data_IF_535973150473
#
_entry.id   IF_535973150473
#
_cell.length_a   1.000
_cell.length_b   1.000
_cell.length_c   1.000
_cell.angle_alpha   90.00
_cell.angle_beta   90.00
_cell.angle_gamma   90.00
#
_symmetry.space_group_name_H-M   'P 1'
#
loop_
_entity.id
_entity.type
_entity.pdbx_description
1 polymer ?
#
# COMPACT_ATOMS: atom_id res chain seq x y z
N UNK A 1 -35.73 -14.05 7.62
CA UNK A 1 -35.79 -13.74 9.08
C UNK A 1 -35.06 -14.92 9.79
N UNK A 2 -33.80 -15.55 10.23
CA UNK A 2 -33.66 -16.16 10.95
C UNK A 2 -32.55 -15.19 12.00
N UNK A 3 -32.76 -15.87 13.48
CA UNK A 3 -32.28 -14.46 14.34
C UNK A 3 -31.04 -15.04 14.73
N UNK A 4 -29.81 -14.40 14.61
CA UNK A 4 -28.93 -14.27 15.32
C UNK A 4 -28.30 -13.39 16.76
N UNK A 5 -27.93 -13.85 17.27
CA UNK A 5 -27.86 -12.75 19.27
C UNK A 5 -27.39 -11.59 19.14
N UNK A 6 -27.09 -10.78 17.69
CA UNK A 6 -26.48 -9.50 17.88
C UNK A 6 -26.78 -8.70 16.11
N UNK A 7 -27.80 -8.93 15.79
CA UNK A 7 -28.93 -7.67 15.01
C UNK A 7 -28.57 -6.73 13.85
N UNK A 8 -27.09 -7.36 13.11
CA UNK A 8 -26.90 -5.99 12.31
C UNK A 8 -26.38 -6.77 10.92
N UNK A 9 -26.28 -5.91 9.54
CA UNK A 9 -26.16 -6.49 8.16
C UNK A 9 -25.02 -5.72 7.88
N UNK A 10 -24.00 -6.17 6.80
CA UNK A 10 -22.23 -5.07 6.87
C UNK A 10 -22.68 -4.53 5.40
N UNK A 11 -22.32 -2.98 4.96
CA UNK A 11 -22.31 -2.25 4.23
C UNK A 11 -21.47 -1.73 4.10
N UNK A 12 -21.04 -1.47 2.58
CA UNK A 12 -20.27 -0.24 2.79
C UNK A 12 -21.04 0.94 1.90
N UNK A 13 -20.85 2.54 2.53
CA UNK A 13 -21.44 3.69 2.49
C UNK A 13 -21.10 4.13 0.61
N UNK A 14 -21.83 5.25 0.33
CA UNK A 14 -21.73 6.39 -0.66
C UNK A 14 -20.39 6.81 -0.55
N UNK A 15 -19.34 6.99 1.21
CA UNK A 15 -18.79 7.64 1.31
C UNK A 15 -17.36 6.57 0.96
N UNK A 16 -17.49 5.29 0.89
CA UNK A 16 -15.99 4.39 1.16
C UNK A 16 -16.26 4.29 2.81
N UNK A 17 -17.58 3.91 3.52
CA UNK A 17 -17.13 3.55 4.77
C UNK A 17 -17.44 2.23 4.56
N UNK A 18 -16.71 1.20 5.07
CA UNK A 18 -16.76 0.12 5.63
C UNK A 18 -18.28 -0.49 7.37
N UNK A 19 -19.13 -0.09 7.26
CA UNK A 19 -19.41 -0.63 7.97
C UNK A 19 -20.80 -1.45 8.92
N UNK A 20 -21.61 -1.46 9.28
CA UNK A 20 -22.48 -2.59 10.07
C UNK A 20 -23.63 -1.57 10.33
N UNK A 21 -25.04 -1.69 9.21
CA UNK A 21 -26.60 -1.40 9.59
C UNK A 21 -27.12 -2.23 10.56
N UNK A 22 -27.97 -1.65 11.36
CA UNK A 22 -28.37 -2.41 12.11
C UNK A 22 -30.26 -2.52 11.32
N UNK A 23 -30.59 -2.89 12.10
CA UNK A 23 -32.08 -3.31 11.73
C UNK A 23 -32.69 -1.84 11.97
N UNK A 24 -32.37 -1.05 12.99
CA UNK A 24 -33.37 0.19 12.42
C UNK A 24 -32.64 0.93 11.63
N UNK A 25 -31.95 0.54 10.63
CA UNK A 25 -31.36 1.37 9.45
C UNK A 25 -30.05 2.70 10.09
N UNK A 26 -29.42 2.25 10.82
CA UNK A 26 -28.17 2.89 11.85
C UNK A 26 -26.96 2.19 11.12
N UNK A 27 -26.71 3.17 10.55
CA UNK A 27 -25.16 2.83 10.11
C UNK A 27 -24.51 2.98 10.59
N UNK A 28 -23.49 2.03 11.24
CA UNK A 28 -21.92 2.23 12.10
C UNK A 28 -20.64 1.85 11.68
N UNK A 29 -20.42 2.97 11.03
CA UNK A 29 -18.86 2.49 10.37
C UNK A 29 -17.56 2.49 11.12
N UNK A 30 -17.29 1.24 10.60
CA UNK A 30 -15.94 0.33 11.29
C UNK A 30 -14.60 1.14 10.31
N UNK A 31 -14.52 1.22 9.27
CA UNK A 31 -13.38 1.07 8.47
C UNK A 31 -12.93 1.55 7.12
N UNK A 32 -11.71 2.33 6.47
CA UNK A 32 -11.27 2.39 5.43
C UNK A 32 -10.46 2.10 5.00
N UNK A 33 -10.09 0.94 4.09
CA UNK A 33 -8.77 0.21 3.31
C UNK A 33 -7.60 1.14 2.93
N UNK A 34 -6.06 0.70 3.20
CA UNK A 34 -5.52 1.58 2.68
C UNK A 34 -5.10 0.85 1.44
N UNK A 35 -5.06 2.02 0.34
CA UNK A 35 -4.48 1.59 -0.64
C UNK A 35 -3.25 2.73 -1.45
N UNK A 36 -1.72 2.27 -1.11
CA UNK A 36 -0.87 2.87 -1.42
C UNK A 36 -0.21 2.29 -3.29
N UNK A 37 -0.77 3.32 -4.08
CA UNK A 37 -0.37 3.76 -5.36
C UNK A 37 0.88 3.72 -5.02
N UNK A 38 1.86 2.94 -5.45
CA UNK A 38 3.37 2.58 -5.32
C UNK A 38 4.07 3.63 -6.05
N UNK A 39 5.41 4.04 -5.49
CA UNK A 39 6.47 4.92 -6.06
C UNK A 39 6.74 4.49 -7.35
N UNK A 40 6.89 4.71 -8.66
CA UNK A 40 7.27 4.80 -9.77
C UNK A 40 8.53 3.70 -9.85
N UNK A 41 8.75 2.71 -9.73
CA UNK A 41 9.89 1.92 -9.88
C UNK A 41 9.42 0.61 -10.77
N UNK A 42 10.86 0.46 -11.04
CA UNK A 42 10.75 -1.75 -11.92
C UNK A 42 10.47 -2.64 -10.69
N UNK A 43 9.45 -3.17 -11.10
CA UNK A 43 9.19 -4.49 -9.90
C UNK A 43 10.94 -4.90 -9.53
N UNK A 44 11.28 -5.06 -8.17
CA UNK A 44 12.62 -5.06 -7.65
C UNK A 44 12.97 -6.93 -8.35
N UNK A 45 11.70 -7.97 -8.29
CA UNK A 45 11.85 -9.48 -8.64
C UNK A 45 11.90 -9.25 -10.32
N UNK A 46 12.21 -8.17 -10.96
CA UNK A 46 12.33 -8.47 -12.58
C UNK A 46 13.58 -8.55 -12.50
N UNK A 47 14.47 -7.38 -12.25
CA UNK A 47 16.03 -7.29 -11.61
C UNK A 47 16.80 -9.16 -11.54
N UNK A 48 15.88 -9.52 -10.72
CA UNK A 48 16.48 -11.05 -9.96
C UNK A 48 15.92 -12.02 -11.03
N UNK A 49 15.06 -11.88 -12.02
CA UNK A 49 15.53 -12.97 -13.24
C UNK A 49 16.34 -13.08 -13.75
N UNK A 50 17.49 -12.13 -14.12
CA UNK A 50 18.66 -12.24 -14.98
C UNK A 50 19.93 -12.20 -14.00
N UNK A 51 19.67 -12.36 -12.73
CA UNK A 51 20.71 -12.82 -11.93
C UNK A 51 20.53 -14.15 -11.23
N UNK A 52 19.60 -15.10 -11.63
CA UNK A 52 19.02 -16.36 -10.91
C UNK A 52 19.32 -17.19 -12.00
N UNK A 53 19.83 -18.74 -11.94
CA UNK A 53 19.65 -19.30 -12.99
C UNK A 53 17.94 -20.57 -12.41
N UNK A 54 17.37 -20.63 -13.46
CA UNK A 54 16.26 -21.37 -12.98
C UNK A 54 15.73 -22.14 -14.46
N UNK A 55 15.05 -23.31 -14.67
CA UNK A 55 14.75 -23.94 -15.31
C UNK A 55 13.26 -23.19 -15.67
N UNK A 56 12.07 -23.31 -14.08
CA UNK A 56 10.86 -22.70 -14.29
C UNK A 56 10.66 -21.84 -13.50
N UNK A 57 9.96 -20.69 -13.88
CA UNK A 57 9.87 -19.64 -12.46
C UNK A 57 8.49 -19.30 -12.29
N UNK A 58 8.02 -18.94 -10.95
CA UNK A 58 6.82 -18.42 -11.08
C UNK A 58 7.08 -16.74 -10.48
N UNK A 59 6.53 -15.88 -10.85
CA UNK A 59 6.91 -14.73 -10.14
C UNK A 59 5.15 -14.15 -9.43
N UNK A 60 5.08 -14.54 -7.90
CA UNK A 60 3.84 -14.53 -7.32
C UNK A 60 3.73 -12.93 -6.64
N UNK A 61 3.09 -12.38 -7.89
CA UNK A 61 3.01 -10.65 -7.28
C UNK A 61 1.97 -9.89 -6.95
N UNK A 62 1.59 -9.10 -6.12
CA UNK A 62 0.33 -7.50 -5.91
C UNK A 62 0.08 -7.20 -7.32
N UNK A 63 -1.27 -7.47 -7.27
CA UNK A 63 -1.53 -6.60 -8.80
C UNK A 63 -1.11 -4.95 -8.66
N UNK A 64 -1.43 -4.66 -10.06
CA UNK A 64 -0.86 -3.34 -10.26
C UNK A 64 -1.94 -1.87 -9.40
N UNK A 65 -1.71 -0.78 -9.09
CA UNK A 65 -2.21 0.11 -8.76
C UNK A 65 -3.50 0.27 -9.13
N UNK A 66 -4.49 0.28 -8.07
CA UNK A 66 -6.22 0.60 -8.42
C UNK A 66 -6.24 1.73 -7.43
N UNK A 67 -7.48 2.63 -7.97
CA UNK A 67 -7.85 4.00 -7.02
C UNK A 67 -8.05 3.46 -5.61
N UNK A 68 -7.93 4.38 -4.80
CA UNK A 68 -8.60 3.61 -3.43
C UNK A 68 -9.30 3.56 -3.01
N UNK A 69 -9.55 2.19 -2.91
CA UNK A 69 -11.22 1.63 -2.36
C UNK A 69 -11.89 2.24 -2.09
N UNK A 70 -11.74 3.80 -1.83
CA UNK A 70 -12.80 5.05 -1.09
C UNK A 70 -13.09 6.22 -1.31
N UNK A 71 -12.85 5.84 -2.75
CA UNK A 71 -13.19 7.01 -3.57
C UNK A 71 -14.96 6.39 -3.81
N UNK A 72 -15.85 7.73 -3.42
CA UNK A 72 -17.50 7.47 -2.78
C UNK A 72 -18.13 6.90 -3.73
N UNK A 73 -18.02 6.08 -4.79
CA UNK A 73 -18.83 5.33 -5.60
C UNK A 73 -17.98 3.88 -6.07
N UNK A 74 -16.84 3.28 -4.93
CA UNK A 74 -16.79 1.85 -5.56
C UNK A 74 -17.40 0.58 -4.75
N UNK A 75 -17.74 -0.59 -5.79
CA UNK A 75 -18.50 -1.57 -5.54
C UNK A 75 -18.02 -2.71 -4.74
N UNK A 76 -16.78 -2.50 -3.83
CA UNK A 76 -16.48 -2.91 -2.74
C UNK A 76 -14.88 -3.83 -2.98
N UNK A 77 -14.51 -4.49 -1.72
CA UNK A 77 -13.47 -4.79 -1.85
C UNK A 77 -12.79 -5.84 -3.17
N UNK A 78 -13.72 -6.42 -4.02
CA UNK A 78 -13.65 -7.06 -4.75
C UNK A 78 -13.95 -6.93 -6.24
N UNK A 79 -14.69 -5.57 -6.24
CA UNK A 79 -14.76 -4.85 -7.80
C UNK A 79 -14.13 -3.82 -8.34
N UNK A 80 -13.25 -3.36 -7.52
CA UNK A 80 -12.30 -2.18 -8.03
C UNK A 80 -11.29 -2.80 -8.94
N UNK A 81 -11.47 -2.11 -10.21
CA UNK A 81 -10.56 -2.38 -10.96
C UNK A 81 -9.29 -1.04 -11.21
N UNK A 82 -8.00 -1.54 -12.02
CA UNK A 82 -7.03 -0.77 -11.98
C UNK A 82 -7.36 1.16 -12.46
N UNK A 83 -5.90 1.62 -11.79
CA UNK A 83 -6.29 3.43 -12.40
C UNK A 83 -5.32 3.30 -13.91
N UNK A 84 -5.47 3.94 -14.43
CA UNK A 84 -4.69 4.53 -15.55
C UNK A 84 -3.59 4.75 -15.69
N UNK A 85 -2.86 4.86 -14.49
CA UNK A 85 -1.53 4.59 -14.81
C UNK A 85 -0.79 2.94 -14.08
N UNK A 86 -1.59 2.51 -13.26
CA UNK A 86 -1.97 0.99 -13.31
C UNK A 86 -1.67 0.11 -13.54
N UNK A 87 -2.70 0.37 -14.92
CA UNK A 87 -2.49 -0.32 -16.49
C UNK A 87 -0.96 0.03 -17.14
N UNK A 88 -0.99 1.53 -16.82
CA UNK A 88 0.33 1.45 -17.73
C UNK A 88 1.78 0.91 -17.16
N UNK A 89 1.84 0.98 -15.94
CA UNK A 89 2.48 0.31 -14.87
C UNK A 89 3.02 -1.25 -15.82
N UNK A 90 1.69 -1.45 -15.22
CA UNK A 90 1.48 -3.04 -16.01
C UNK A 90 2.10 -3.45 -17.13
N UNK A 91 1.12 -2.21 -18.18
CA UNK A 91 1.99 -2.49 -19.35
C UNK A 91 3.69 -2.64 -19.82
N UNK A 92 3.94 -1.23 -18.81
CA UNK A 92 5.55 -1.50 -19.13
C UNK A 92 5.99 -2.76 -18.06
N UNK A 93 5.52 -3.41 -17.20
CA UNK A 93 5.91 -4.69 -16.74
C UNK A 93 6.18 -5.57 -17.85
N UNK A 94 5.05 -6.11 -18.77
CA UNK A 94 4.74 -6.40 -19.65
C UNK A 94 5.76 -6.39 -21.17
N UNK A 95 6.42 -4.72 -21.15
CA UNK A 95 7.51 -4.60 -21.54
C UNK A 95 9.28 -5.15 -21.26
N UNK A 96 9.09 -5.52 -20.16
CA UNK A 96 10.38 -6.01 -19.87
C UNK A 96 10.80 -7.41 -19.86
N UNK A 97 9.09 -8.04 -19.66
CA UNK A 97 9.30 -9.53 -19.78
C UNK A 97 9.52 -9.82 -21.08
N UNK A 98 9.37 -9.20 -22.42
CA UNK A 98 9.74 -9.96 -23.94
C UNK A 98 10.29 -10.94 -24.08
N UNK A 99 11.71 -10.58 -23.44
CA UNK A 99 12.32 -11.70 -23.46
C UNK A 99 12.19 -12.86 -23.21
N UNK A 100 11.21 -13.48 -22.43
CA UNK A 100 10.53 -14.60 -21.60
C UNK A 100 9.50 -14.89 -22.33
N UNK A 101 9.23 -16.57 -21.97
CA UNK A 101 8.52 -17.22 -22.67
C UNK A 101 6.95 -16.92 -21.02
N UNK A 102 6.36 -16.18 -21.13
CA UNK A 102 5.50 -16.19 -20.44
C UNK A 102 3.78 -16.83 -20.71
N UNK A 103 3.86 -17.07 -19.55
CA UNK A 103 2.17 -17.61 -19.24
C UNK A 103 1.26 -16.80 -17.93
N UNK A 104 0.36 -16.56 -17.84
CA UNK A 104 -0.06 -15.48 -16.93
C UNK A 104 -1.83 -16.56 -15.97
N UNK A 105 -1.17 -16.31 -14.50
CA UNK A 105 -2.33 -16.46 -13.93
C UNK A 105 -2.68 -15.58 -12.60
N UNK A 106 -4.19 -15.59 -12.86
CA UNK A 106 -4.73 -14.70 -11.63
C UNK A 106 -5.17 -14.64 -11.17
N UNK A 107 -5.58 -14.30 -9.67
CA UNK A 107 -7.13 -14.34 -8.65
C UNK A 107 -7.58 -14.07 -9.48
N UNK A 108 -8.57 -14.15 -9.45
CA UNK A 108 -10.09 -14.01 -10.53
C UNK A 108 -10.65 -12.32 -10.03
N UNK A 109 -10.17 -11.63 -8.77
CA UNK A 109 -10.75 -10.18 -8.62
C UNK A 109 -10.34 -9.53 -9.74
N UNK A 110 -10.93 -8.17 -10.37
CA UNK A 110 -10.96 -7.80 -11.76
C UNK A 110 -10.09 -6.99 -11.81
N UNK A 111 -9.07 -6.06 -11.10
CA UNK A 111 -8.03 -5.38 -10.67
C UNK A 111 -6.46 -6.68 -10.64
N UNK A 112 -6.77 -7.52 -10.79
CA UNK A 112 -5.80 -8.77 -10.78
C UNK A 112 -5.40 -9.08 -12.54
N UNK A 113 -6.78 -9.63 -12.76
CA UNK A 113 -7.37 -10.07 -14.16
C UNK A 113 -6.43 -8.80 -15.41
N UNK A 114 -7.01 -7.58 -14.28
CA UNK A 114 -6.70 -6.42 -15.48
C UNK A 114 -5.08 -6.29 -15.73
N UNK A 115 -4.46 -6.29 -14.51
CA UNK A 115 -2.92 -6.46 -14.60
C UNK A 115 -2.38 -7.46 -15.69
N UNK A 116 -2.68 -8.51 -15.62
CA UNK A 116 -2.14 -10.19 -16.39
C UNK A 116 -2.99 -9.14 -18.03
N UNK A 117 -4.16 -8.71 -18.02
CA UNK A 117 -4.28 -8.10 -19.55
C UNK A 117 -3.58 -6.91 -19.96
N UNK A 118 -3.24 -6.10 -19.01
CA UNK A 118 -2.13 -5.06 -19.31
C UNK A 118 -0.72 -5.58 -19.42
N UNK A 119 -0.37 -6.67 -18.98
CA UNK A 119 0.94 -7.58 -19.09
C UNK A 119 0.97 -7.91 -20.21
N UNK A 120 -0.32 -8.66 -20.84
CA UNK A 120 -0.12 -9.09 -22.45
C UNK A 120 -0.19 -7.78 -23.03
N UNK A 121 -0.90 -6.82 -23.60
CA UNK A 121 -0.84 -5.66 -23.26
C UNK A 121 0.60 -5.45 -24.13
N UNK A 122 1.37 -5.16 -22.62
CA UNK A 122 2.55 -5.07 -23.22
C UNK A 122 3.55 -6.16 -23.11
N UNK A 123 3.33 -7.09 -23.53
CA UNK A 123 3.97 -7.79 -24.16
C UNK A 123 4.10 -7.93 -25.44
N UNK A 124 2.83 -7.33 -25.75
CA UNK A 124 2.22 -7.55 -27.60
C UNK A 124 2.08 -9.06 -28.28
N UNK A 125 1.55 -9.67 -27.10
CA UNK A 125 0.97 -10.53 -27.30
C UNK A 125 -0.36 -10.95 -27.13
N UNK A 126 -1.49 -11.74 -27.77
CA UNK A 126 -2.82 -12.48 -26.96
C UNK A 126 -2.46 -13.42 -25.89
N UNK A 127 -2.40 -13.31 -25.08
CA UNK A 127 -2.00 -14.36 -23.80
C UNK A 127 -3.41 -14.77 -22.94
N UNK A 128 -3.87 -16.17 -23.23
CA UNK A 128 -4.76 -16.26 -22.12
C UNK A 128 -4.46 -16.10 -20.72
N UNK A 129 -5.49 -15.70 -19.73
CA UNK A 129 -5.37 -15.04 -18.76
C UNK A 129 -5.73 -16.59 -17.66
N UNK A 130 -5.00 -17.32 -16.79
CA UNK A 130 -5.77 -18.51 -16.55
C UNK A 130 -6.47 -17.92 -14.62
N UNK A 131 -7.38 -18.00 -14.47
CA UNK A 131 -8.00 -17.64 -13.40
C UNK A 131 -8.29 -18.61 -12.56
N UNK A 132 -8.06 -18.38 -11.00
CA UNK A 132 -7.71 -19.28 -9.65
C UNK A 132 -7.91 -18.60 -8.73
N UNK A 133 -9.54 -19.63 -8.34
CA UNK A 133 -9.47 -18.88 -6.57
C UNK A 133 -8.27 -19.33 -5.92
N UNK A 134 -7.42 -20.16 -5.89
CA UNK A 134 -6.33 -20.37 -5.14
C UNK A 134 -5.41 -19.51 -5.04
N UNK A 135 -4.92 -18.16 -6.18
CA UNK A 135 -4.24 -17.51 -6.04
C UNK A 135 -4.71 -16.31 -5.24
N UNK A 136 -6.30 -16.23 -4.61
CA UNK A 136 -6.79 -15.08 -3.79
C UNK A 136 -7.53 -14.89 -3.48
N UNK A 137 -8.24 -16.15 -3.21
CA UNK A 137 -9.74 -16.36 -2.51
C UNK A 137 -9.54 -16.86 -1.34
N UNK A 138 -10.84 -17.17 -0.94
CA UNK A 138 -11.25 -17.65 0.38
C UNK A 138 -11.09 -18.64 0.71
N UNK A 139 -9.75 -19.93 1.29
CA UNK A 139 -9.75 -21.14 1.85
C UNK A 139 -8.15 -21.31 1.17
N UNK A 140 -7.26 -20.46 0.76
CA UNK A 140 -5.92 -20.38 0.69
C UNK A 140 -5.50 -19.59 2.37
N UNK A 141 -5.79 -18.65 2.73
CA UNK A 141 -5.04 -18.10 4.13
C UNK A 141 -6.22 -17.58 4.62
N UNK A 142 -7.85 -17.73 4.41
CA UNK A 142 -8.41 -17.60 5.43
C UNK A 142 -9.54 -18.41 5.03
N UNK A 143 -10.16 -19.52 6.29
CA UNK A 143 -11.16 -20.43 6.59
C UNK A 143 -12.17 -19.92 6.84
N UNK A 144 -13.17 -19.98 5.49
CA UNK A 144 -14.71 -19.47 5.91
C UNK A 144 -15.19 -20.51 6.57
N UNK A 145 -15.07 -20.96 8.36
CA UNK A 145 -16.31 -20.84 9.31
C UNK A 145 -17.18 -19.82 9.48
N UNK A 146 -18.27 -19.37 9.18
CA UNK A 146 -19.05 -18.52 9.11
C UNK A 146 -18.74 -17.14 8.55
N UNK A 147 -18.74 -16.52 7.38
CA UNK A 147 -18.58 -15.76 6.28
C UNK A 147 -20.36 -15.08 6.44
N UNK A 148 -20.93 -14.84 7.51
CA UNK A 148 -22.05 -14.11 7.81
C UNK A 148 -21.43 -12.60 8.24
N UNK A 149 -20.33 -12.05 7.37
CA UNK A 149 -20.27 -10.35 6.85
C UNK A 149 -19.61 -9.68 8.49
N UNK A 150 -19.61 -10.77 9.62
CA UNK A 150 -19.14 -10.51 10.70
C UNK A 150 -17.96 -10.72 10.68
N UNK A 151 -16.78 -10.14 11.71
CA UNK A 151 -15.26 -11.00 12.20
C UNK A 151 -14.03 -10.50 10.97
N UNK A 152 -14.19 -8.99 10.62
CA UNK A 152 -12.56 -8.34 11.00
C UNK A 152 -12.47 -7.49 12.11
N UNK A 153 -11.47 -8.16 13.25
CA UNK A 153 -11.84 -7.42 14.21
C UNK A 153 -9.95 -6.29 14.25
N UNK A 154 -9.94 -6.92 13.16
CA UNK A 154 -8.50 -6.02 12.80
C UNK A 154 -7.91 -5.91 11.49
N UNK A 155 -7.63 -4.67 11.30
CA UNK A 155 -7.06 -4.48 9.87
C UNK A 155 -6.19 -5.52 9.03
N UNK A 156 -6.82 -6.32 8.14
CA UNK A 156 -5.58 -6.74 7.20
C UNK A 156 -4.21 -7.20 7.08
N UNK A 157 -3.62 -5.98 6.95
CA UNK A 157 -2.08 -5.88 7.04
C UNK A 157 -1.53 -5.95 8.87
N UNK A 158 -2.32 -5.82 9.67
CA UNK A 158 -1.89 -6.09 11.21
C UNK A 158 -2.43 -7.63 11.61
N UNK A 159 -3.47 -8.39 10.89
CA UNK A 159 -3.55 -9.48 11.18
C UNK A 159 -2.60 -10.29 10.43
N UNK A 160 -2.48 -10.32 9.16
CA UNK A 160 -0.62 -10.97 8.78
C UNK A 160 0.31 -10.45 9.48
N UNK A 161 0.65 -9.44 9.60
CA UNK A 161 1.73 -9.15 11.08
C UNK A 161 1.75 -9.71 12.08
N UNK A 162 0.89 -10.00 12.63
CA UNK A 162 0.10 -10.78 13.81
C UNK A 162 0.63 -12.33 13.18
N UNK A 163 -0.16 -12.59 12.54
CA UNK A 163 -0.15 -13.66 11.96
C UNK A 163 1.70 -14.53 11.68
N UNK A 164 2.10 -13.66 11.38
CA UNK A 164 3.64 -13.46 10.65
C UNK A 164 4.87 -13.83 11.80
N UNK A 165 4.32 -12.92 12.83
CA UNK A 165 4.95 -13.29 14.26
C UNK A 165 4.60 -14.56 15.20
N UNK A 166 3.51 -15.27 14.44
CA UNK A 166 2.96 -16.58 14.85
C UNK A 166 2.02 -16.23 16.12
N UNK A 167 1.39 -15.62 15.74
CA UNK A 167 -0.04 -15.16 16.70
C UNK A 167 -1.06 -15.45 16.16
N UNK A 168 -1.82 -16.26 16.68
CA UNK A 168 -2.95 -16.64 16.51
C UNK A 168 -4.00 -15.34 16.08
N UNK A 169 -4.84 -15.29 14.60
CA UNK A 169 -5.68 -14.16 14.41
C UNK A 169 -6.89 -15.06 13.64
N UNK A 170 -7.98 -14.59 14.11
CA UNK A 170 -9.23 -15.09 13.65
C UNK A 170 -9.54 -15.12 12.52
N UNK A 171 -10.03 -16.21 12.29
CA UNK A 171 -10.89 -16.38 10.62
C UNK A 171 -9.21 -16.41 9.50
N UNK A 172 -7.94 -16.67 10.22
CA UNK A 172 -7.00 -17.17 9.45
C UNK A 172 -6.14 -18.30 9.45
N UNK A 173 -6.11 -19.22 8.77
CA UNK A 173 -5.15 -19.93 9.04
C UNK A 173 -3.71 -19.74 9.80
N UNK A 174 -3.31 -20.51 10.70
CA UNK A 174 -1.90 -20.60 10.76
C UNK A 174 -0.82 -20.25 9.68
N UNK A 175 0.30 -19.56 9.74
CA UNK A 175 1.04 -19.08 8.88
C UNK A 175 1.38 -20.23 7.86
N UNK A 176 2.25 -21.48 8.67
CA UNK A 176 2.55 -23.03 7.63
C UNK A 176 1.06 -23.40 7.00
N UNK A 177 0.21 -23.41 7.54
CA UNK A 177 -1.09 -23.71 6.39
C UNK A 177 -1.38 -22.91 5.40
N UNK A 178 -0.87 -21.23 5.55
CA UNK A 178 -1.37 -20.14 4.36
C UNK A 178 -0.06 -20.65 3.56
N UNK A 179 0.95 -21.04 3.69
CA UNK A 179 1.81 -21.23 3.04
C UNK A 179 2.21 -22.48 2.11
N UNK A 180 1.37 -23.32 2.57
CA UNK A 180 1.45 -24.68 2.47
C UNK A 180 0.65 -24.61 1.17
N UNK A 181 -0.84 -24.21 1.28
CA UNK A 181 -1.95 -24.17 0.61
C UNK A 181 -1.30 -23.12 -0.64
N UNK A 182 -0.54 -21.96 -0.80
CA UNK A 182 -0.18 -21.29 -1.72
C UNK A 182 0.73 -22.22 -2.68
N UNK A 183 1.52 -22.79 -1.81
CA UNK A 183 2.59 -23.84 -2.54
C UNK A 183 1.88 -25.10 -3.31
N UNK A 184 1.01 -25.40 -2.57
CA UNK A 184 0.07 -26.63 -3.68
C UNK A 184 -0.48 -25.83 -4.58
N UNK A 185 -0.38 -24.39 -5.58
CA UNK A 185 -1.19 -23.59 -6.35
C UNK A 185 0.37 -23.44 -7.30
N UNK A 186 1.53 -23.29 -6.99
CA UNK A 186 3.10 -22.44 -7.23
C UNK A 186 3.59 -23.84 -7.71
N UNK A 187 3.75 -24.42 -7.21
CA UNK A 187 4.68 -25.98 -7.81
C UNK A 187 4.24 -26.46 -8.51
N UNK A 188 3.12 -27.06 -8.75
CA UNK A 188 2.56 -27.60 -10.58
C UNK A 188 3.10 -26.61 -11.61
N UNK A 189 3.16 -25.32 -11.30
CA UNK A 189 3.70 -24.59 -12.48
C UNK A 189 4.98 -24.74 -12.91
N UNK A 190 5.75 -25.18 -11.80
CA UNK A 190 7.18 -25.62 -11.73
C UNK A 190 7.85 -26.33 -12.99
N UNK A 191 6.83 -27.47 -13.15
CA UNK A 191 6.96 -28.17 -14.15
C UNK A 191 6.86 -27.88 -15.60
N UNK A 192 6.61 -26.61 -16.22
CA UNK A 192 6.89 -26.00 -17.14
C UNK A 192 8.41 -25.34 -17.58
N UNK A 193 8.93 -26.31 -18.44
CA UNK A 193 10.74 -25.83 -18.86
C UNK A 193 10.71 -24.75 -19.42
N UNK A 194 11.42 -23.63 -19.19
CA UNK A 194 11.83 -22.47 -20.06
C UNK A 194 11.01 -21.13 -19.73
N UNK A 195 9.84 -21.72 -18.85
CA UNK A 195 8.30 -20.62 -18.68
C UNK A 195 8.42 -20.06 -17.54
N UNK A 196 8.39 -18.39 -17.42
CA UNK A 196 7.74 -17.61 -16.72
C UNK A 196 6.12 -17.55 -16.37
N UNK A 197 5.78 -17.96 -15.46
CA UNK A 197 4.49 -18.05 -14.57
C UNK A 197 4.53 -16.58 -13.50
N UNK A 198 3.97 -15.66 -14.89
CA UNK A 198 3.45 -14.49 -13.84
C UNK A 198 2.04 -14.77 -13.05
N UNK A 199 1.53 -14.88 -11.69
CA UNK A 199 1.07 -15.03 -11.22
C UNK A 199 0.24 -13.77 -10.29
N UNK A 200 -0.65 -13.37 -10.81
CA UNK A 200 -1.28 -12.19 -9.80
C UNK A 200 -2.08 -12.50 -8.60
N UNK A 201 -1.71 -11.25 -7.50
CA UNK A 201 -2.78 -11.99 -6.31
C UNK A 201 -2.30 -10.62 -5.23
N UNK A 202 -2.65 -10.66 -4.16
CA UNK A 202 -2.73 -9.39 -3.59
C UNK A 202 -1.20 -9.72 -2.36
N UNK A 203 -0.86 -8.45 -2.20
CA UNK A 203 -0.19 -7.93 -1.13
C UNK A 203 0.02 -8.92 0.52
N UNK A 204 -1.35 -9.03 1.09
CA UNK A 204 -1.29 -10.07 2.12
C UNK A 204 -1.41 -11.32 1.96
N UNK A 205 -1.20 -12.44 0.65
CA UNK A 205 -0.96 -13.26 -0.18
C UNK A 205 0.63 -13.46 -0.19
N UNK A 206 0.99 -12.41 -0.60
CA UNK A 206 2.30 -12.42 -0.70
C UNK A 206 3.44 -12.06 0.33
N UNK A 207 3.12 -11.22 0.90
CA UNK A 207 3.75 -11.31 2.68
C UNK A 207 4.00 -12.51 3.61
N UNK A 208 2.78 -13.11 3.38
CA UNK A 208 2.81 -14.09 4.07
C UNK A 208 3.61 -15.59 3.43
N UNK A 209 4.06 -15.61 1.88
CA UNK A 209 4.77 -16.28 1.07
C UNK A 209 6.09 -15.65 1.63
N UNK A 210 6.24 -14.70 1.45
CA UNK A 210 7.22 -14.83 1.55
C UNK A 210 7.69 -14.66 3.08
N UNK A 211 7.02 -13.82 4.19
CA UNK A 211 7.48 -14.19 5.68
C UNK A 211 7.44 -15.93 5.94
N UNK A 212 6.81 -16.60 5.57
CA UNK A 212 6.49 -18.18 5.79
C UNK A 212 7.76 -18.88 4.72
N UNK A 213 8.56 -18.23 3.93
CA UNK A 213 9.40 -18.91 3.38
C UNK A 213 10.62 -19.05 3.13
N UNK A 214 10.83 -17.44 3.71
CA UNK A 214 12.33 -16.49 3.69
C UNK A 214 12.56 -16.69 5.61
N UNK A 215 11.27 -16.75 6.40
CA UNK A 215 11.10 -16.65 7.83
C UNK A 215 11.84 -15.42 8.02
N UNK A 216 11.92 -14.12 7.15
CA UNK A 216 11.91 -12.66 7.34
C UNK A 216 10.63 -12.31 6.60
N UNK A 217 10.30 -11.08 7.50
CA UNK A 217 9.29 -10.29 6.71
C UNK A 217 9.42 -8.64 7.32
N UNK A 218 9.67 -7.61 6.97
CA UNK A 218 10.21 -6.30 8.08
C UNK A 218 9.04 -5.69 7.77
N UNK A 219 8.73 -5.31 9.27
CA UNK A 219 7.38 -4.65 9.39
C UNK A 219 7.00 -3.09 8.70
N UNK A 220 8.06 -2.57 8.51
CA UNK A 220 8.33 -1.23 7.74
C UNK A 220 8.82 -1.41 6.26
N UNK A 221 8.44 -2.22 5.47
CA UNK A 221 8.55 -2.86 4.18
C UNK A 221 7.65 -3.16 3.49
N UNK A 222 6.25 -2.82 3.47
CA UNK A 222 5.07 -3.16 3.02
C UNK A 222 5.53 -3.70 1.08
N UNK A 223 4.44 -4.66 0.84
CA UNK A 223 4.57 -5.06 -0.48
C UNK A 223 3.88 -4.35 -1.54
N UNK A 224 4.84 -3.42 -2.35
CA UNK A 224 4.46 -2.55 -3.35
C UNK A 224 3.71 -3.35 -4.53
N UNK A 225 2.99 -2.28 -5.74
CA UNK A 225 2.48 -2.82 -6.34
C UNK A 225 3.51 -3.80 -7.55
N UNK A 226 2.75 -4.27 -8.16
CA UNK A 226 3.60 -4.97 -9.40
C UNK A 226 4.51 -6.01 -8.46
N UNK A 227 5.28 -6.11 -7.29
CA UNK A 227 6.04 -6.52 -6.60
C UNK A 227 5.95 -8.17 -5.44
N UNK A 228 6.74 -8.76 -5.42
CA UNK A 228 6.43 -9.90 -5.06
C UNK A 228 7.44 -10.52 -4.99
N UNK A 229 7.22 -12.15 -4.75
CA UNK A 229 8.38 -13.01 -4.58
C UNK A 229 8.46 -14.23 -5.96
N UNK A 230 9.73 -14.46 -6.15
CA UNK A 230 9.88 -15.51 -7.24
C UNK A 230 10.13 -16.99 -6.43
N UNK A 231 9.37 -17.50 -6.98
CA UNK A 231 9.70 -19.47 -6.52
C UNK A 231 9.94 -19.94 -7.82
N UNK A 232 11.39 -20.59 -7.90
CA UNK A 232 12.14 -21.25 -9.20
C UNK A 232 12.45 -22.97 -8.78
N UNK A 233 12.31 -23.39 -9.99
CA UNK A 233 13.10 -24.92 -10.13
C UNK A 233 14.26 -24.55 -11.03
N UNK A 234 15.36 -25.51 -9.95
CA UNK A 234 16.71 -25.72 -10.97
C UNK A 234 16.83 -27.12 -10.57
N UNK A 235 17.20 -28.53 -11.38
CA UNK A 235 17.22 -29.10 -11.28
C UNK A 235 16.16 -29.75 -10.62
N UNK A 236 16.25 -30.74 -9.49
CA UNK A 236 15.47 -31.25 -8.39
C UNK A 236 14.80 -30.43 -7.82
N UNK A 237 16.05 -29.19 -7.18
CA UNK A 237 15.81 -28.39 -5.87
C UNK A 237 14.55 -27.10 -6.43
N UNK A 238 13.93 -26.70 -5.71
CA UNK A 238 13.06 -25.67 -5.47
C UNK A 238 13.65 -24.27 -4.58
N UNK A 239 13.79 -23.26 -4.83
CA UNK A 239 14.37 -22.03 -4.15
C UNK A 239 13.36 -20.91 -4.73
N UNK A 240 13.32 -19.75 -3.59
CA UNK A 240 12.88 -19.15 -3.49
C UNK A 240 13.42 -17.54 -4.06
N UNK A 241 13.01 -16.54 -4.35
CA UNK A 241 14.20 -15.49 -4.20
C UNK A 241 13.22 -13.99 -4.13
N UNK A 242 13.54 -13.28 -3.02
CA UNK A 242 13.02 -12.23 -2.13
C UNK A 242 14.01 -11.04 -1.96
N UNK A 243 14.52 -9.79 -2.53
CA UNK A 243 15.24 -8.72 -2.78
C UNK A 243 16.56 -9.41 -2.85
N UNK A 244 16.86 -10.28 -3.91
CA UNK A 244 18.06 -10.50 -4.65
C UNK A 244 18.37 -11.88 -3.69
N UNK A 245 18.28 -12.24 -2.76
CA UNK A 245 18.73 -13.46 -2.04
C UNK A 245 17.61 -14.45 -2.38
N UNK A 246 18.60 -16.35 -2.67
CA UNK A 246 18.17 -17.48 -2.68
C UNK A 246 18.07 -17.96 -1.39
N UNK A 247 16.71 -18.40 -1.15
CA UNK A 247 16.29 -19.48 -0.01
C UNK A 247 15.81 -20.53 -0.20
N UNK A 248 16.40 -21.96 -0.42
CA UNK A 248 15.85 -23.39 -0.67
C UNK A 248 14.91 -23.20 0.43
N UNK A 249 13.92 -23.70 -0.75
CA UNK A 249 12.46 -24.35 0.40
C UNK A 249 12.23 -25.78 0.58
N UNK A 250 12.23 -25.75 1.46
CA UNK A 250 12.52 -26.79 2.52
C UNK A 250 11.12 -27.09 3.29
N UNK A 251 9.61 -26.51 2.82
CA UNK A 251 8.49 -26.33 3.65
C UNK A 251 8.16 -25.05 4.22
N UNK A 252 6.62 -24.83 4.56
CA UNK A 252 6.49 -23.62 5.00
C UNK A 252 7.56 -23.57 6.89
N UNK A 253 7.71 -22.54 7.21
CA UNK A 253 7.99 -21.82 8.32
C UNK A 253 6.74 -21.63 9.20
N UNK A 254 6.89 -21.60 10.51
CA UNK A 254 5.55 -21.20 11.50
C UNK A 254 5.63 -19.81 12.18
N UNK A 255 6.87 -19.26 12.15
CA UNK A 255 7.24 -17.55 12.05
C UNK A 255 8.03 -17.07 11.25
N UNK A 256 7.90 -15.96 11.57
CA UNK A 256 8.92 -14.85 10.25
C UNK A 256 9.88 -13.57 11.39
N UNK A 257 10.74 -13.63 11.55
CA UNK A 257 11.26 -11.89 12.15
C UNK A 257 10.87 -11.05 11.63
N UNK A 258 10.19 -10.30 11.98
CA UNK A 258 9.39 -9.05 11.83
C UNK A 258 9.99 -8.00 12.35
N UNK A 259 11.27 -8.21 13.10
CA UNK A 259 12.18 -6.81 13.04
C UNK A 259 11.90 -5.90 11.69
N UNK A 260 11.98 -4.49 12.25
CA UNK A 260 12.30 -3.63 10.85
C UNK A 260 13.70 -3.73 10.15
N UNK A 261 13.48 -3.06 8.79
CA UNK A 261 14.96 -3.72 8.05
C UNK A 261 16.16 -2.67 8.20
N UNK A 262 15.48 -1.52 8.86
CA UNK A 262 16.35 -0.66 9.28
C UNK A 262 16.56 -0.27 11.10
N UNK A 263 17.99 0.34 11.19
CA UNK A 263 17.83 0.58 12.78
C UNK A 263 17.30 1.83 13.00
N UNK A 264 16.71 1.75 14.82
CA UNK A 264 15.88 3.32 15.09
C UNK A 264 16.87 4.41 14.47
N UNK A 265 16.03 5.07 14.17
CA UNK A 265 15.86 6.30 14.01
C UNK A 265 16.48 7.45 15.21
N UNK A 266 17.35 8.07 14.88
CA UNK A 266 17.59 9.36 16.20
C UNK A 266 16.72 10.49 15.82
N UNK A 267 15.24 10.79 16.02
CA UNK A 267 14.62 11.68 16.11
C UNK A 267 15.06 13.00 17.13
N UNK A 268 15.12 14.22 16.89
CA UNK A 268 15.35 15.57 17.22
C UNK A 268 13.44 15.62 17.94
N UNK A 269 13.48 15.51 18.77
CA UNK A 269 11.98 15.73 19.05
C UNK A 269 11.44 17.02 19.56
N UNK A 270 10.50 17.81 19.35
CA UNK A 270 9.97 18.93 19.98
C UNK A 270 9.55 18.77 21.12
N UNK A 271 8.44 19.40 21.84
CA UNK A 271 8.25 19.56 23.39
C UNK A 271 7.38 18.16 23.23
N UNK A 272 6.69 17.12 23.98
CA UNK A 272 5.66 16.72 23.61
C UNK A 272 4.47 16.88 24.58
N UNK A 273 3.17 16.94 23.75
CA UNK A 273 1.97 16.48 24.27
C UNK A 273 1.40 15.39 25.32
N UNK A 274 0.61 15.21 26.06
CA UNK A 274 0.12 14.30 26.91
C UNK A 274 0.21 13.14 25.69
N UNK A 275 0.43 12.08 26.18
CA UNK A 275 -0.07 10.76 25.09
C UNK A 275 -1.28 9.97 25.56
N UNK A 276 -1.58 9.84 23.77
CA UNK A 276 -2.87 9.21 24.31
C UNK A 276 -3.18 8.64 24.51
N UNK A 277 -4.37 7.97 24.91
CA UNK A 277 -4.98 5.95 25.52
C UNK A 277 -4.21 5.35 24.26
N UNK A 278 -3.82 4.89 24.14
CA UNK A 278 -3.31 4.18 22.61
C UNK A 278 -3.86 2.86 22.97
N UNK A 279 -4.94 2.20 22.05
CA UNK A 279 -5.28 1.22 22.49
C UNK A 279 -4.62 -0.29 21.11
N UNK A 280 -3.74 0.39 20.86
CA UNK A 280 -3.43 -0.73 19.22
C UNK A 280 -1.27 -0.16 19.08
N UNK A 281 -0.80 -0.15 20.13
CA UNK A 281 0.53 -0.92 20.17
C UNK A 281 0.71 -1.08 21.58
N UNK A 282 1.71 -1.78 22.03
CA UNK A 282 2.18 -2.11 22.99
C UNK A 282 2.60 -0.98 23.60
N UNK A 283 2.01 -0.81 24.47
CA UNK A 283 2.51 1.08 24.55
C UNK A 283 3.80 1.90 25.50
N UNK A 284 4.70 0.61 25.24
CA UNK A 284 5.40 0.60 25.88
C UNK A 284 6.45 1.18 24.09
N UNK A 285 6.47 1.15 22.71
CA UNK A 285 6.69 1.66 22.22
C UNK A 285 6.36 3.33 21.38
N UNK A 286 5.41 3.71 22.81
CA UNK A 286 5.73 5.33 22.01
C UNK A 286 5.97 6.21 22.81
N UNK A 287 7.54 6.81 22.41
CA UNK A 287 8.05 7.51 22.96
C UNK A 287 7.71 9.48 23.28
N UNK A 288 6.74 9.69 21.87
CA UNK A 288 6.37 11.36 21.93
C UNK A 288 4.84 11.20 21.08
N UNK A 289 3.93 11.90 21.35
CA UNK A 289 2.97 12.53 21.28
C UNK A 289 2.64 14.13 20.61
N UNK A 290 2.77 14.60 19.92
CA UNK A 290 2.51 15.93 19.02
C UNK A 290 1.32 16.10 19.34
N UNK A 291 0.39 17.47 19.69
CA UNK A 291 -0.24 17.97 19.96
C UNK A 291 -1.77 17.75 19.08
N UNK A 292 -2.90 17.62 19.57
CA UNK A 292 -4.14 17.45 17.99
C UNK A 292 -4.17 18.34 16.84
N UNK A 293 -4.17 17.84 15.23
CA UNK A 293 -4.30 18.58 14.59
C UNK A 293 -5.28 18.02 13.50
N UNK A 294 -6.44 18.75 12.95
CA UNK A 294 -7.61 18.11 12.70
C UNK A 294 -8.22 16.98 12.73
N UNK A 295 -8.08 16.99 14.49
CA UNK A 295 -8.80 15.61 14.60
C UNK A 295 -7.55 14.24 14.57
N UNK A 296 -6.52 14.42 14.89
CA UNK A 296 -5.82 13.46 14.81
C UNK A 296 -4.29 14.11 15.50
N UNK A 297 -2.96 13.26 16.20
CA UNK A 297 -2.09 13.50 16.65
C UNK A 297 -0.87 12.75 16.40
N UNK A 298 -0.01 13.27 15.75
CA UNK A 298 1.10 12.76 15.38
C UNK A 298 1.90 11.70 16.46
N UNK A 299 2.64 10.40 16.38
CA UNK A 299 3.39 9.62 17.48
C UNK A 299 4.55 9.52 16.89
N UNK A 300 5.57 9.61 17.73
CA UNK A 300 7.06 8.66 17.49
C UNK A 300 6.87 7.28 18.11
N UNK A 301 7.30 6.40 17.60
CA UNK A 301 7.69 5.05 18.23
C UNK A 301 9.46 5.06 18.81
N UNK A 302 9.16 4.16 19.31
CA UNK A 302 11.10 4.02 20.37
C UNK A 302 11.58 3.77 18.79
N UNK A 303 11.36 3.69 17.85
CA UNK A 303 12.22 3.43 16.68
C UNK A 303 12.31 4.29 15.84
N UNK A 304 12.26 5.68 16.13
CA UNK A 304 11.92 6.99 16.05
C UNK A 304 11.09 6.96 14.26
N UNK A 305 10.04 6.05 14.39
CA UNK A 305 8.95 6.16 13.50
C UNK A 305 7.82 6.74 13.42
N UNK A 306 7.50 7.99 12.78
CA UNK A 306 6.48 8.81 12.39
C UNK A 306 5.41 8.01 12.46
N UNK A 307 3.96 8.16 13.18
CA UNK A 307 2.70 7.85 12.60
C UNK A 307 1.39 8.48 12.98
N UNK A 308 0.09 8.81 12.30
CA UNK A 308 -0.94 9.56 12.47
C UNK A 308 -2.00 8.62 13.53
N UNK A 309 -2.42 9.09 14.44
CA UNK A 309 -3.51 8.19 15.32
C UNK A 309 -4.70 9.50 15.43
N UNK A 310 -5.77 8.53 15.28
CA UNK A 310 -6.76 9.42 16.02
C UNK A 310 -6.95 9.72 17.27
N UNK A 311 -7.97 10.48 17.64
CA UNK A 311 -8.37 11.12 18.88
C UNK A 311 -8.96 9.61 19.81
N UNK A 312 -9.17 8.34 19.44
CA UNK A 312 -9.60 7.23 20.33
C UNK A 312 -7.96 6.42 20.22
N UNK A 313 -7.04 7.11 20.01
CA UNK A 313 -6.16 6.42 19.65
C UNK A 313 -5.51 4.81 18.75
N UNK A 314 -6.47 5.15 18.41
CA UNK A 314 -6.29 3.91 16.71
C UNK A 314 -5.15 4.76 15.73
N UNK A 315 -4.43 4.45 15.05
CA UNK A 315 -3.52 4.54 13.85
C UNK A 315 -4.78 5.14 12.77
N UNK A 316 -4.36 6.16 11.71
CA UNK A 316 -4.98 7.16 10.94
C UNK A 316 -5.03 5.82 9.46
N UNK A 317 -3.19 5.01 9.78
CA UNK A 317 -2.95 3.88 8.52
C UNK A 317 -2.38 3.39 9.00
N UNK A 318 -2.13 2.40 8.28
CA UNK A 318 -0.84 1.09 8.77
C UNK A 318 0.64 1.35 8.43
N UNK A 319 1.22 2.45 7.15
CA UNK A 319 2.15 2.67 7.63
C UNK A 319 2.82 3.72 8.77
N UNK A 320 4.46 3.33 8.60
CA UNK A 320 4.88 4.72 9.55
C UNK A 320 5.88 5.10 8.41
N UNK A 321 6.36 6.47 8.82
CA UNK A 321 7.47 7.79 7.79
C UNK A 321 8.52 7.68 8.73
N UNK A 322 9.63 8.01 8.28
CA UNK A 322 10.94 8.79 8.59
C UNK A 322 10.42 9.81 9.16
N UNK A 323 10.03 10.56 8.51
CA UNK A 323 9.69 12.28 9.45
C UNK A 323 7.65 11.88 8.52
N UNK A 324 6.99 12.88 9.40
CA UNK A 324 5.92 13.57 9.25
C UNK A 324 5.50 14.89 10.02
N UNK A 325 4.96 15.76 9.29
CA UNK A 325 4.03 16.76 9.87
C UNK A 325 2.75 16.81 9.84
N UNK A 326 1.64 17.35 10.76
CA UNK A 326 0.77 17.34 10.93
C UNK A 326 -0.35 17.67 10.19
N UNK A 327 -1.28 16.90 10.48
CA UNK A 327 -2.94 16.84 9.42
C UNK A 327 -3.21 18.32 9.14
N UNK A 328 -2.99 19.17 7.93
CA UNK A 328 -4.13 20.13 7.88
C UNK A 328 -4.73 19.54 6.20
N UNK A 329 -6.11 20.96 6.46
CA UNK A 329 -6.76 20.16 5.17
C UNK A 329 -7.09 19.04 4.66
N UNK A 330 -6.88 17.97 5.69
CA UNK A 330 -7.55 16.45 5.70
C UNK A 330 -6.19 15.56 4.62
N UNK A 331 -4.69 16.64 4.83
CA UNK A 331 -3.90 16.16 4.83
C UNK A 331 -2.45 16.30 5.33
N UNK A 332 -1.79 15.40 5.73
CA UNK A 332 -0.18 15.53 6.21
C UNK A 332 0.94 15.55 5.31
N UNK A 333 2.18 15.89 5.41
CA UNK A 333 3.09 15.66 4.60
C UNK A 333 3.77 15.00 5.77
N UNK A 334 4.37 13.73 4.35
CA UNK A 334 5.79 12.44 5.38
C UNK A 334 6.56 12.58 4.25
N UNK A 335 7.43 11.81 4.60
CA UNK A 335 8.83 11.68 4.19
C UNK A 335 9.13 10.14 4.89
N UNK A 336 9.79 10.17 3.49
CA UNK A 336 10.72 8.40 3.22
C UNK A 336 12.03 8.76 3.23
N UNK A 337 12.94 8.93 3.79
CA UNK A 337 14.53 8.98 3.66
C UNK A 337 15.24 7.75 2.03
N UNK A 338 16.13 8.42 1.19
CA UNK A 338 16.47 8.56 0.36
C UNK A 338 15.32 7.84 -0.92
N UNK A 339 13.87 8.32 -0.40
CA UNK A 339 12.63 8.95 -1.55
C UNK A 339 12.58 9.93 -1.52
N UNK A 340 12.44 10.80 -0.48
CA UNK A 340 11.76 12.04 -0.60
C UNK A 340 10.48 12.53 0.33
N UNK A 341 9.40 13.28 0.23
CA UNK A 341 8.31 14.00 0.56
C UNK A 341 7.62 14.11 -0.17
N UNK A 342 6.46 13.59 -0.09
CA UNK A 342 4.79 13.67 0.04
C UNK A 342 4.04 13.98 0.65
N UNK A 343 2.67 13.89 0.37
CA UNK A 343 1.35 14.02 1.44
C UNK A 343 0.42 12.82 1.15
N UNK A 344 -0.04 12.37 2.49
CA UNK A 344 -0.78 11.64 2.94
C UNK A 344 -2.01 11.87 3.29
N UNK A 345 -3.30 11.56 2.70
CA UNK A 345 -4.86 12.01 3.23
C UNK A 345 -4.98 11.18 4.45
N UNK A 346 -6.19 11.48 5.36
CA UNK A 346 -6.42 10.61 6.54
C UNK A 346 -6.78 9.23 6.31
N UNK A 347 -6.83 8.87 5.05
CA UNK A 347 -7.14 7.48 5.00
C UNK A 347 -5.90 6.60 4.68
N UNK A 348 -4.60 7.47 5.29
CA UNK A 348 -2.96 6.88 4.17
C UNK A 348 -2.86 6.71 3.16
N UNK A 349 -3.94 6.96 1.87
CA UNK A 349 -3.37 7.07 0.67
C UNK A 349 -2.38 7.83 0.51
N UNK A 350 -1.80 8.28 -0.60
CA UNK A 350 -0.90 9.12 -0.95
C UNK A 350 -1.94 10.06 -1.78
N UNK A 351 -1.93 11.61 -1.48
CA UNK A 351 -2.78 12.18 -2.11
C UNK A 351 -2.58 12.30 -3.69
N UNK A 352 -1.21 12.51 -4.52
CA UNK A 352 -1.35 12.13 -5.93
C UNK A 352 -0.43 11.62 -6.03
N UNK A 353 0.98 10.72 -5.49
CA UNK A 353 1.81 9.79 -5.36
C UNK A 353 3.12 10.62 -6.16
N UNK A 354 3.17 11.99 -5.71
CA UNK A 354 4.22 12.75 -6.35
C UNK A 354 5.23 12.63 -5.16
N UNK A 355 6.54 12.42 -5.90
CA UNK A 355 7.14 12.90 -4.74
C UNK A 355 8.41 13.85 -4.96
N UNK A 356 8.96 14.68 -3.80
CA UNK A 356 9.63 15.77 -4.31
C UNK A 356 10.81 15.52 -2.57
N UNK A 357 11.60 16.67 -3.17
CA UNK A 357 12.75 16.44 -2.03
C UNK A 357 12.35 16.92 -0.42
N UNK A 358 11.62 18.17 -0.98
CA UNK A 358 11.24 18.69 0.62
C UNK A 358 9.59 18.76 0.16
N UNK A 359 8.74 18.76 1.14
CA UNK A 359 7.61 19.56 1.21
C UNK A 359 7.01 20.40 2.36
N UNK A 360 6.54 21.04 2.08
CA UNK A 360 5.11 21.63 3.25
C UNK A 360 3.95 21.40 3.56
N UNK A 361 3.41 21.61 4.55
CA UNK A 361 2.01 21.38 4.67
C UNK A 361 0.36 21.91 3.58
N UNK A 362 0.33 21.62 3.24
CA UNK A 362 -1.36 22.45 2.87
C UNK A 362 -1.70 23.26 3.52
N UNK A 363 -2.13 24.32 2.92
CA UNK A 363 -2.59 25.19 3.20
C UNK A 363 -3.02 26.47 2.16
N UNK A 364 -5.17 26.47 2.63
CA UNK A 364 -5.79 26.83 1.61
C UNK A 364 -5.78 26.11 -0.01
N UNK A 365 -5.87 24.50 -0.15
CA UNK A 365 -5.76 23.60 -1.24
C UNK A 365 -4.20 24.06 -1.46
N UNK A 366 -2.85 24.63 -0.97
CA UNK A 366 -1.91 24.33 -1.73
C UNK A 366 -1.04 24.53 -0.86
N UNK A 367 0.05 23.53 -1.60
CA UNK A 367 1.65 23.15 -0.95
C UNK A 367 2.72 23.90 -1.46
N UNK A 368 3.53 23.95 -0.33
CA UNK A 368 4.85 24.56 -1.41
C UNK A 368 5.72 23.22 -1.76
N UNK A 369 6.52 22.55 -2.58
CA UNK A 369 7.70 21.46 -2.49
C UNK A 369 8.80 22.47 -3.34
N UNK A 370 9.64 21.28 -3.44
CA UNK A 370 10.97 21.61 -3.96
C UNK A 370 11.35 20.60 -4.50
N UNK A 371 11.63 21.03 -5.57
CA UNK A 371 12.39 19.52 -6.81
C UNK A 371 13.53 19.70 -6.54
N UNK A 372 14.65 19.11 -7.51
CA UNK A 372 15.92 18.94 -8.27
C UNK A 372 16.07 20.64 -8.92
N UNK A 373 15.16 21.33 -9.19
CA UNK A 373 15.62 22.66 -9.65
C UNK A 373 15.20 23.91 -9.04
N UNK A 374 14.38 23.69 -7.45
CA UNK A 374 13.82 24.66 -6.78
C UNK A 374 12.61 24.13 -5.90
N UNK A 375 11.71 25.53 -5.42
CA UNK A 375 11.16 25.73 -4.70
C UNK A 375 9.58 25.84 -5.87
N UNK A 376 8.42 25.98 -5.47
CA UNK A 376 7.00 26.02 -5.86
C UNK A 376 5.93 25.43 -5.65
N UNK A 377 4.78 26.20 -6.18
CA UNK A 377 3.61 25.50 -5.59
C UNK A 377 2.89 24.12 -6.43
N UNK A 378 2.37 23.64 -5.46
CA UNK A 378 0.92 22.21 -6.30
C UNK A 378 0.07 22.24 -5.58
N UNK A 379 -1.04 22.07 -6.31
CA UNK A 379 -2.21 21.83 -6.05
C UNK A 379 -2.57 20.28 -5.45
N UNK A 380 -4.02 20.20 -5.31
CA UNK A 380 -4.58 18.85 -4.17
C UNK A 380 -4.04 17.80 -5.35
N UNK A 381 -3.56 17.62 -6.95
CA UNK A 381 -3.74 17.12 -7.82
C UNK A 381 -2.26 16.52 -7.70
N UNK A 382 -1.59 17.42 -7.17
CA UNK A 382 0.07 16.96 -7.11
C UNK A 382 0.81 17.88 -8.50
N UNK A 383 -0.44 18.62 -9.42
CA UNK A 383 0.64 19.51 -10.81
C UNK A 383 0.94 20.61 -9.73
N UNK A 384 2.20 21.09 -10.69
CA UNK A 384 2.32 22.47 -10.59
C UNK A 384 1.78 23.67 -10.75
N UNK A 385 0.77 24.48 -10.10
CA UNK A 385 0.24 24.98 -10.19
C UNK A 385 0.65 26.57 -11.42
N UNK A 386 2.03 26.30 -11.45
CA UNK A 386 2.78 27.39 -12.76
C UNK A 386 4.25 26.45 -12.69
N UNK A 387 5.07 26.76 -13.96
CA UNK A 387 6.21 26.41 -14.55
C UNK A 387 7.59 26.94 -13.76
N UNK A 388 7.26 27.69 -12.96
CA UNK A 388 8.70 28.39 -12.65
C UNK A 388 8.79 27.88 -11.23
N UNK A 389 10.40 27.74 -10.94
CA UNK A 389 11.38 27.41 -10.04
C UNK A 389 11.37 28.47 -9.29
N UNK A 390 12.11 28.57 -7.79
CA UNK A 390 12.56 29.78 -7.12
C UNK A 390 13.27 29.13 -6.31
N UNK A 391 14.50 29.70 -5.26
CA UNK A 391 15.58 29.45 -4.22
C UNK A 391 14.48 29.15 -2.92
N UNK A 392 13.63 30.25 -2.89
CA UNK A 392 12.69 30.06 -1.77
C UNK A 392 11.63 30.66 -2.37
N UNK A 393 10.40 29.70 -1.69
CA UNK A 393 9.02 30.05 -1.92
C UNK A 393 8.48 30.07 -0.31
N UNK A 394 7.14 31.42 0.04
CA UNK A 394 6.88 31.49 1.57
C UNK A 394 5.34 30.31 1.30
N UNK A 395 4.78 29.48 2.83
CA UNK A 395 3.26 29.41 2.35
C UNK A 395 2.42 30.35 1.92
N UNK A 396 1.23 29.46 1.42
CA UNK A 396 0.06 30.28 0.67
C UNK A 396 -0.36 31.01 1.95
N UNK A 397 -1.22 32.56 1.52
CA UNK A 397 -1.60 32.86 2.23
C UNK A 397 -2.73 34.29 1.57
N UNK A 398 -3.62 33.74 1.96
CA UNK A 398 -5.06 34.57 0.89
C UNK A 398 -4.98 34.46 -0.18
N UNK A 399 -4.97 33.38 -0.83
CA UNK A 399 -4.07 32.99 -2.05
C UNK A 399 -3.05 33.76 -2.92
N UNK A 400 -1.88 34.32 -1.73
CA UNK A 400 -0.76 34.80 -2.24
C UNK A 400 0.35 33.94 -1.99
N UNK A 401 1.67 33.91 -2.67
CA UNK A 401 2.76 33.77 -1.63
C UNK A 401 3.95 35.20 -1.87
N UNK A 402 5.31 34.60 -1.37
CA UNK A 402 6.49 35.14 -1.86
C UNK A 402 7.11 34.47 -2.39
N UNK A 403 7.83 34.48 -3.65
CA UNK A 403 9.05 33.84 -4.34
C UNK A 403 9.97 34.64 -4.41
N UNK A 404 11.13 34.01 -4.00
CA UNK A 404 12.50 34.43 -4.39
C UNK A 404 13.65 33.74 -5.26
N UNK A 405 14.40 34.96 -6.36
CA UNK A 405 14.79 34.03 -7.09
C UNK A 405 16.42 35.50 -7.08
N UNK A 406 17.48 34.89 -6.84
CA UNK A 406 18.43 35.45 -6.95
C UNK A 406 18.66 36.90 -5.57
N UNK A 407 17.82 36.75 -4.56
CA UNK A 407 17.90 37.52 -3.50
C UNK A 407 16.63 38.40 -3.99
N UNK A 408 16.01 38.54 -5.18
CA UNK A 408 14.67 38.96 -5.44
C UNK A 408 13.18 38.60 -4.80
N UNK A 409 12.64 39.27 -4.33
CA UNK A 409 11.39 38.43 -3.79
C UNK A 409 10.18 39.30 -4.61
N UNK A 410 9.23 38.52 -4.99
CA UNK A 410 8.36 38.72 -6.08
C UNK A 410 7.28 38.29 -5.63
N UNK A 411 6.09 38.70 -5.29
CA UNK A 411 4.46 38.23 -4.87
C UNK A 411 4.05 37.32 -5.92
N UNK A 412 3.34 36.54 -6.13
CA UNK A 412 2.51 35.94 -6.56
C UNK A 412 1.13 35.60 -6.12
N UNK A 413 0.20 35.38 -7.17
CA UNK A 413 -1.37 35.25 -7.05
C UNK A 413 -1.45 33.57 -7.72
N UNK A 414 -1.53 32.84 -6.45
CA UNK A 414 -2.12 31.07 -6.67
C UNK A 414 -3.60 31.28 -7.05
N UNK A 415 -3.50 31.72 -8.15
CA UNK A 415 -5.15 31.43 -8.89
C UNK A 415 -6.23 30.52 -7.91
N UNK A 416 -6.96 30.46 -7.10
CA UNK A 416 -8.14 29.16 -7.32
C UNK A 416 -8.52 28.77 -8.60
N UNK A 417 -8.81 27.42 -8.63
CA UNK A 417 -9.66 27.11 -9.83
C UNK A 417 -10.76 27.13 -9.87
N UNK A 418 -11.27 28.05 -10.80
CA UNK A 418 -12.79 29.03 -10.91
C UNK A 418 -14.16 27.44 -10.95
N UNK A 419 -15.29 27.49 -9.72
CA UNK A 419 -16.06 27.45 -10.25
C UNK A 419 -16.55 28.13 -11.25
N UNK A 420 -16.35 28.09 -12.38
CA UNK A 420 -17.44 28.53 -13.19
C UNK A 420 -18.64 27.67 -13.20
N UNK A 421 -19.65 27.45 -13.01
CA UNK A 421 -20.83 26.88 -13.31
C UNK A 421 -21.09 27.11 -15.27
N UNK A 422 -21.04 25.49 -14.78
CA UNK A 422 -21.62 25.05 -16.83
C UNK A 422 -22.92 25.65 -16.61
N UNK A 423 -22.59 26.61 -18.06
CA UNK A 423 -24.08 26.87 -18.45
C UNK A 423 -24.59 26.37 -19.30
N UNK A 424 -25.55 26.62 -19.61
CA UNK A 424 -26.93 25.45 -19.98
C UNK A 424 -26.80 24.47 -20.80
#
# INVERSE_FOLDING_TARGET
MEKTSSGGLNVIDRDGVYGVLAEDGTFSPVYRVPEEASPPGTPRWTSDLGEHVWDSCVAFVRHAERPAHFLRDSDGIGVTDLTDRGREDARRLGTLLRGYDVSLSSSPVPRCVSTCVSVAEGLGRDLPVERREEVGGYGTALYLDGYAGHVYREPGTTAVLGNLSGRPIEGWHPLEECVRRMMDVILPFLSREGVLTLCVSHDLFVAQLVGGTVGRFPSDRWISYLDGILVCRRGEETYVVWEGEEHPYAGPLPAADISPASPPRRVVLPPSGPLPEVRFSAPGDIVWAGPPSDGKSLLVDSRGYFRHVRADGYPVYGRTYDWAGDFRDGVAPVAVEGVGATFVTDFGDLLHNRWFREVRGYREGVAAVRDGKGWFHIGMDGEPLYPERYDSVTDAEGGRCLCTSGGVAVERILAPVSDEPMGP
#
